data_IF_957124168320
#
_entry.id   IF_957124168320
#
_cell.length_a   1.000
_cell.length_b   1.000
_cell.length_c   1.000
_cell.angle_alpha   90.00
_cell.angle_beta   90.00
_cell.angle_gamma   90.00
#
_symmetry.space_group_name_H-M   'P 1'
#
loop_
_entity.id
_entity.type
_entity.pdbx_description
1 polymer ?
#
# COMPACT_ATOMS: atom_id res chain seq x y z
N UNK A 1 -43.51 6.73 9.66
CA UNK A 1 -42.90 6.72 8.78
C UNK A 1 -41.11 7.45 9.59
N UNK A 2 -40.43 7.01 10.56
CA UNK A 2 -39.79 7.10 11.58
C UNK A 2 -38.76 6.52 12.29
N UNK A 3 -37.49 6.72 12.60
CA UNK A 3 -36.53 5.95 13.34
C UNK A 3 -35.69 5.04 12.29
N UNK A 4 -36.13 3.75 11.47
CA UNK A 4 -35.57 2.86 11.45
C UNK A 4 -34.75 3.50 9.93
N UNK A 5 -35.08 4.58 9.21
CA UNK A 5 -34.66 5.61 8.08
C UNK A 5 -33.30 5.92 8.38
N UNK A 6 -33.35 7.05 9.40
CA UNK A 6 -32.02 7.65 9.76
C UNK A 6 -31.47 6.87 10.30
N UNK A 7 -31.59 5.99 11.03
CA UNK A 7 -30.45 5.12 11.66
C UNK A 7 -29.59 4.32 10.36
N UNK A 8 -30.34 3.98 9.46
CA UNK A 8 -29.66 3.64 7.96
C UNK A 8 -28.94 4.94 7.42
N UNK A 9 -29.38 6.29 7.48
CA UNK A 9 -28.81 6.80 6.51
C UNK A 9 -28.01 7.50 7.34
N UNK A 10 -27.67 7.55 8.61
CA UNK A 10 -26.59 7.98 9.53
C UNK A 10 -25.31 7.07 9.41
N UNK A 11 -25.62 5.61 9.60
CA UNK A 11 -24.87 4.47 9.34
C UNK A 11 -23.94 4.47 8.11
N UNK A 12 -24.92 5.10 7.05
CA UNK A 12 -24.37 4.89 5.36
C UNK A 12 -23.10 6.07 5.13
N UNK A 13 -23.68 6.71 5.63
CA UNK A 13 -23.01 8.29 6.26
C UNK A 13 -21.73 8.25 6.51
N UNK A 14 -21.75 7.57 8.19
CA UNK A 14 -20.60 7.13 8.16
C UNK A 14 -19.80 6.19 7.87
N UNK A 15 -20.05 5.51 7.52
CA UNK A 15 -19.58 4.42 6.07
C UNK A 15 -18.77 4.58 5.19
N UNK A 16 -18.88 6.21 4.56
CA UNK A 16 -18.74 6.52 3.50
C UNK A 16 -17.27 7.15 3.50
N UNK A 17 -17.79 8.88 5.21
CA UNK A 17 -16.54 9.43 5.50
C UNK A 17 -15.54 8.32 5.81
N UNK A 18 -15.87 7.33 6.34
CA UNK A 18 -14.95 6.37 6.78
C UNK A 18 -13.78 5.84 5.97
N UNK A 19 -14.57 5.09 4.78
CA UNK A 19 -13.62 4.93 3.26
C UNK A 19 -13.10 5.46 2.77
N UNK A 20 -14.02 6.94 2.51
CA UNK A 20 -12.78 8.30 1.71
C UNK A 20 -12.01 8.35 2.68
N UNK A 21 -11.71 8.68 3.62
CA UNK A 21 -10.54 9.15 4.57
C UNK A 21 -9.54 7.70 4.55
N UNK A 22 -10.30 6.52 4.60
CA UNK A 22 -8.62 5.39 4.52
C UNK A 22 -8.48 5.54 3.03
N UNK A 23 -9.16 6.27 1.83
CA UNK A 23 -8.34 6.17 0.78
C UNK A 23 -7.17 6.98 0.51
N UNK A 24 -7.85 8.68 1.08
CA UNK A 24 -6.73 9.23 1.38
C UNK A 24 -5.54 9.23 2.12
N UNK A 25 -5.78 8.72 3.36
CA UNK A 25 -4.71 7.99 3.70
C UNK A 25 -3.72 6.45 3.33
N UNK A 26 -4.52 5.86 2.86
CA UNK A 26 -3.90 5.21 1.77
C UNK A 26 -2.82 5.33 0.77
N UNK A 27 -3.22 6.53 0.20
CA UNK A 27 -2.20 6.89 -1.02
C UNK A 27 -0.98 8.02 -0.26
N UNK A 28 -0.93 8.15 1.11
CA UNK A 28 -0.44 9.48 1.82
C UNK A 28 0.29 8.26 2.48
N UNK A 29 0.34 7.05 3.21
CA UNK A 29 1.26 5.95 3.16
C UNK A 29 2.15 5.26 2.60
N UNK A 30 1.44 5.47 1.11
CA UNK A 30 2.46 4.96 -0.16
C UNK A 30 3.42 5.94 -0.07
N UNK A 31 3.15 7.07 -0.09
CA UNK A 31 3.84 8.68 -0.19
C UNK A 31 5.22 7.97 0.81
N UNK A 32 4.80 8.22 1.73
CA UNK A 32 6.11 8.42 2.78
C UNK A 32 6.60 7.02 2.96
N UNK A 33 6.17 5.73 2.91
CA UNK A 33 6.67 4.73 2.50
C UNK A 33 8.00 4.96 1.35
N UNK A 34 7.71 5.33 0.44
CA UNK A 34 8.31 5.44 -0.84
C UNK A 34 10.02 6.32 -0.54
N UNK A 35 9.32 7.45 0.46
CA UNK A 35 10.40 8.26 0.80
C UNK A 35 11.10 7.96 1.93
N UNK A 36 10.60 6.98 2.83
CA UNK A 36 11.36 6.09 3.85
C UNK A 36 12.06 4.91 3.08
N UNK A 37 11.88 4.55 1.88
CA UNK A 37 12.74 3.64 1.43
C UNK A 37 13.85 4.14 0.70
N UNK A 38 13.79 5.43 0.02
CA UNK A 38 14.44 6.33 -0.51
C UNK A 38 15.28 6.53 0.22
N UNK A 39 15.19 7.02 1.69
CA UNK A 39 16.49 7.39 2.92
C UNK A 39 17.40 6.08 3.58
N UNK A 40 16.98 4.79 3.40
CA UNK A 40 17.35 3.33 3.34
C UNK A 40 18.12 2.88 2.51
N UNK A 41 17.94 3.68 0.98
CA UNK A 41 18.66 2.99 -0.16
C UNK A 41 19.90 4.25 -0.32
N UNK A 42 20.82 3.37 -1.24
CA UNK A 42 22.05 4.04 -1.72
C UNK A 42 21.47 4.88 -2.64
N UNK A 43 22.40 6.35 -2.36
CA UNK A 43 22.00 7.51 -3.13
C UNK A 43 22.58 7.44 -4.67
N UNK A 44 22.89 6.52 -5.09
CA UNK A 44 23.31 6.52 -6.84
C UNK A 44 21.87 5.14 -7.30
N UNK A 45 20.78 4.80 -6.75
CA UNK A 45 19.10 4.52 -6.95
C UNK A 45 18.96 5.72 -7.74
N UNK A 46 17.95 5.49 -9.00
CA UNK A 46 17.10 6.73 -9.11
C UNK A 46 15.78 5.62 -9.12
N UNK A 47 15.15 7.12 -8.67
CA UNK A 47 13.71 6.59 -8.27
C UNK A 47 12.67 7.24 -9.55
N UNK A 48 12.27 6.18 -10.04
CA UNK A 48 10.76 7.27 -10.90
C UNK A 48 9.39 6.61 -10.17
N UNK A 49 8.68 7.38 -9.91
CA UNK A 49 7.18 7.08 -9.60
C UNK A 49 5.96 8.02 -10.87
N UNK A 50 6.71 8.18 -11.73
CA UNK A 50 6.03 8.41 -12.87
C UNK A 50 4.88 7.94 -13.20
N UNK A 51 4.83 6.34 -13.54
CA UNK A 51 4.26 5.46 -13.61
C UNK A 51 2.99 5.52 -12.21
N UNK A 52 1.58 5.55 -13.07
CA UNK A 52 0.54 5.39 -11.58
C UNK A 52 -0.34 3.90 -12.32
N UNK A 53 -1.49 4.00 -10.92
CA UNK A 53 -2.63 2.95 -11.24
C UNK A 53 -3.28 3.47 -10.83
N UNK A 54 -4.56 3.23 -11.55
CA UNK A 54 -5.66 3.40 -11.15
C UNK A 54 -6.37 2.54 -10.02
N UNK A 55 -6.62 3.06 -8.99
CA UNK A 55 -7.54 2.20 -7.72
C UNK A 55 -9.32 2.69 -7.86
N UNK A 56 -10.20 1.64 -8.09
CA UNK A 56 -11.36 1.85 -8.10
C UNK A 56 -11.67 0.28 -7.66
N UNK A 57 -11.60 -0.38 -6.45
CA UNK A 57 -11.90 -1.20 -5.65
C UNK A 57 -13.74 -1.29 -5.18
N UNK A 58 -14.21 -2.55 -5.26
CA UNK A 58 -15.67 -2.57 -4.80
C UNK A 58 -16.24 -1.94 -4.23
N UNK A 59 -15.50 -1.47 -2.72
CA UNK A 59 -15.72 -0.76 -1.96
C UNK A 59 -15.85 0.61 -2.09
N UNK A 60 -15.24 1.12 -2.64
CA UNK A 60 -15.09 2.77 -3.50
C UNK A 60 -16.67 2.43 -3.94
N UNK A 61 -16.77 2.06 -4.89
CA UNK A 61 -17.80 1.67 -5.68
C UNK A 61 -19.22 2.01 -4.95
N UNK A 62 -19.17 1.20 -4.18
CA UNK A 62 -20.48 0.69 -3.55
C UNK A 62 -21.01 2.05 -2.22
N UNK A 63 -19.91 2.58 -2.21
CA UNK A 63 -19.92 4.33 -1.80
C UNK A 63 -19.65 4.95 -2.38
N UNK A 64 -19.58 5.04 -3.83
CA UNK A 64 -19.70 6.33 -4.80
C UNK A 64 -18.52 6.91 -4.33
N UNK A 65 -17.36 6.51 -4.35
CA UNK A 65 -16.19 6.76 -4.11
C UNK A 65 -15.38 7.28 -5.49
N UNK A 66 -14.97 8.51 -5.67
CA UNK A 66 -14.49 8.43 -7.26
C UNK A 66 -12.71 7.25 -7.12
N UNK A 67 -12.53 6.97 -8.30
CA UNK A 67 -11.40 5.97 -8.57
C UNK A 67 -9.79 7.49 -8.09
N UNK A 68 -8.79 6.85 -7.73
CA UNK A 68 -8.16 7.37 -7.57
C UNK A 68 -6.65 6.68 -8.13
N UNK A 69 -5.39 7.66 -8.38
CA UNK A 69 -4.30 7.26 -8.92
C UNK A 69 -3.10 7.14 -7.88
N UNK A 70 -2.51 5.93 -8.22
CA UNK A 70 -1.57 5.28 -6.60
C UNK A 70 -0.17 5.26 -7.78
N UNK A 71 1.01 6.19 -7.42
CA UNK A 71 2.09 6.12 -7.71
C UNK A 71 2.63 4.45 -7.82
N UNK A 72 3.29 4.05 -8.93
CA UNK A 72 4.15 2.89 -9.30
C UNK A 72 5.48 3.57 -8.58
N UNK A 73 6.15 2.84 -7.88
CA UNK A 73 7.76 2.95 -8.02
C UNK A 73 8.53 2.37 -8.62
N UNK A 74 9.24 2.65 -9.65
CA UNK A 74 10.53 1.75 -10.47
C UNK A 74 11.39 2.20 -9.90
N UNK A 75 12.69 1.19 -9.28
CA UNK A 75 14.04 1.63 -8.83
C UNK A 75 15.43 0.93 -9.83
N UNK A 76 16.18 1.96 -10.07
CA UNK A 76 17.06 1.68 -11.01
C UNK A 76 18.39 1.62 -10.73
N UNK A 77 19.67 1.64 -11.07
CA UNK A 77 21.01 1.92 -10.59
C UNK A 77 21.67 2.53 -11.59
N UNK A 78 22.54 2.54 -11.78
CA UNK A 78 23.59 3.16 -12.96
C UNK A 78 23.58 2.12 -14.43
N UNK A 79 23.63 0.60 -14.09
CA UNK A 79 23.57 -0.86 -14.40
C UNK A 79 22.47 -1.74 -15.09
N UNK A 80 21.27 -1.45 -14.23
CA UNK A 80 19.89 -1.66 -14.47
C UNK A 80 18.64 -1.65 -13.27
N UNK A 81 17.94 -1.85 -13.68
CA UNK A 81 16.73 -2.28 -12.97
C UNK A 81 17.15 -3.06 -11.76
N UNK A 82 16.47 -2.64 -10.58
CA UNK A 82 16.97 -3.24 -9.63
C UNK A 82 15.21 -3.93 -9.04
N UNK A 83 14.43 -2.80 -8.73
CA UNK A 83 12.82 -3.23 -7.99
C UNK A 83 12.40 -2.85 -8.64
N UNK A 84 10.55 -3.02 -8.57
CA UNK A 84 9.30 -2.53 -9.18
C UNK A 84 8.47 -2.71 -7.48
N UNK A 85 7.97 -1.22 -7.16
CA UNK A 85 6.74 -1.83 -6.17
C UNK A 85 5.70 -1.25 -6.58
N UNK A 86 4.24 -2.16 -6.59
CA UNK A 86 3.35 -1.55 -7.42
C UNK A 86 1.86 -2.03 -6.67
N UNK A 87 1.18 -0.54 -6.51
CA UNK A 87 0.17 -0.78 -5.54
C UNK A 87 -1.03 -1.99 -5.67
N UNK A 88 -1.44 -2.41 -4.89
CA UNK A 88 -2.26 -3.47 -5.43
C UNK A 88 -3.92 -3.63 -4.97
N UNK A 89 -3.95 -3.19 -3.62
CA UNK A 89 -5.17 -2.55 -3.01
C UNK A 89 -5.00 -2.70 -1.32
N UNK A 90 -5.74 -1.76 -0.66
CA UNK A 90 -6.24 -1.24 0.47
C UNK A 90 -6.72 -2.30 1.42
N UNK A 91 -8.20 -2.92 0.32
CA UNK A 91 -8.82 -3.93 1.56
C UNK A 91 -8.55 -5.11 1.12
N UNK A 92 -7.35 -5.69 1.96
CA UNK A 92 -6.92 -6.86 1.69
C UNK A 92 -7.21 -7.82 3.42
N UNK A 93 -7.90 -9.13 3.03
CA UNK A 93 -7.92 -9.78 3.80
C UNK A 93 -6.32 -9.89 4.61
N UNK A 94 -6.22 -9.45 6.07
CA UNK A 94 -5.33 -9.89 6.79
C UNK A 94 -4.15 -8.70 6.76
N UNK A 95 -4.11 -7.52 6.03
CA UNK A 95 -3.74 -6.13 6.11
C UNK A 95 -4.27 -5.01 5.98
N UNK A 96 -3.68 -4.14 6.38
CA UNK A 96 -4.72 -2.94 6.04
C UNK A 96 -3.41 -2.23 4.60
N UNK A 97 -4.02 -2.42 3.26
CA UNK A 97 -3.30 -2.64 2.04
C UNK A 97 -1.98 -3.63 1.94
N UNK A 98 -1.69 -3.33 0.72
CA UNK A 98 -0.87 -4.24 -0.03
C UNK A 98 0.13 -3.45 -1.04
N UNK A 99 0.92 -4.00 -1.11
CA UNK A 99 2.17 -3.56 -2.17
C UNK A 99 2.45 -4.99 -2.66
N UNK A 100 3.36 -5.07 -4.13
CA UNK A 100 4.06 -6.16 -4.93
C UNK A 100 5.04 -5.66 -4.19
N UNK A 101 6.10 -5.85 -4.30
CA UNK A 101 7.47 -5.72 -4.33
C UNK A 101 8.11 -6.68 -5.70
N UNK A 102 8.33 -6.27 -6.56
CA UNK A 102 8.87 -7.27 -7.67
C UNK A 102 10.48 -6.99 -7.94
N UNK A 103 11.99 -7.70 -7.87
CA UNK A 103 13.23 -7.59 -7.73
C UNK A 103 13.37 -8.62 -8.75
N UNK A 104 15.03 -8.51 -8.96
CA UNK A 104 15.04 -9.45 -10.35
C UNK A 104 15.09 -10.95 -10.32
N UNK A 105 15.06 -11.54 -8.65
CA UNK A 105 15.65 -12.82 -8.50
C UNK A 105 13.82 -13.59 -7.75
N UNK A 106 13.25 -12.50 -7.39
CA UNK A 106 11.93 -12.69 -6.10
C UNK A 106 10.86 -11.63 -6.20
N UNK A 107 9.82 -12.04 -5.51
CA UNK A 107 8.68 -11.00 -5.69
C UNK A 107 8.33 -11.44 -4.22
N UNK A 108 8.29 -10.05 -3.41
CA UNK A 108 7.74 -9.85 -1.95
C UNK A 108 6.37 -9.47 -1.72
N UNK A 109 6.18 -9.87 -0.60
CA UNK A 109 4.61 -8.61 -0.35
C UNK A 109 5.05 -7.82 0.54
N UNK A 110 4.95 -6.69 0.30
CA UNK A 110 4.27 -5.50 1.46
C UNK A 110 3.54 -4.99 1.85
N UNK A 111 2.91 -5.40 3.59
CA UNK A 111 1.58 -5.42 4.10
C UNK A 111 1.71 -4.53 4.79
N UNK A 112 0.30 -3.34 4.81
CA UNK A 112 0.31 -2.61 6.32
C UNK A 112 -0.36 -3.19 7.37
N UNK A 113 0.47 -3.14 8.56
CA UNK A 113 -0.06 -3.39 9.52
C UNK A 113 -1.10 -2.52 10.11
N UNK A 114 -2.61 -2.66 10.45
CA UNK A 114 -3.48 -2.31 10.85
C UNK A 114 -3.11 -1.55 11.73
N UNK A 115 -4.06 -0.26 12.05
CA UNK A 115 -3.62 0.67 13.52
C UNK A 115 -3.47 0.12 15.05
N UNK A 116 -4.99 -1.54 14.75
CA UNK A 116 -5.36 -2.32 16.30
C UNK A 116 -4.52 -3.02 16.50
N UNK A 117 -3.24 -3.49 15.35
CA UNK A 117 -2.03 -4.20 15.71
C UNK A 117 -0.91 -3.59 15.79
N UNK A 118 -0.59 -2.18 16.00
CA UNK A 118 0.74 -1.96 15.79
C UNK A 118 0.78 -0.54 14.48
N UNK A 119 2.28 -0.17 13.95
CA UNK A 119 2.23 0.91 13.13
C UNK A 119 3.10 0.26 11.83
N UNK A 120 2.87 0.86 11.07
CA UNK A 120 4.29 0.45 9.83
C UNK A 120 3.61 -0.44 8.93
N UNK A 121 4.79 -1.38 8.50
CA UNK A 121 5.26 -1.98 6.95
C UNK A 121 5.45 -3.54 7.26
N UNK A 122 4.67 -4.46 7.00
CA UNK A 122 5.60 -5.63 7.09
C UNK A 122 6.22 -6.11 5.19
N UNK A 123 7.53 -6.97 5.54
CA UNK A 123 7.50 -7.50 3.87
C UNK A 123 7.66 -9.11 4.19
N UNK A 124 7.22 -9.91 3.32
CA UNK A 124 6.79 -11.70 3.18
C UNK A 124 7.12 -12.02 1.96
N UNK A 125 7.41 -13.14 2.27
CA UNK A 125 7.46 -14.36 0.61
C UNK A 125 5.90 -14.77 0.72
N UNK A 126 5.40 -14.65 -0.96
CA UNK A 126 3.96 -15.21 -1.35
C UNK A 126 3.94 -16.38 -1.05
N UNK A 127 5.03 -17.12 -0.42
CA UNK A 127 4.71 -18.76 -0.56
C UNK A 127 4.50 -18.81 1.31
N UNK A 128 5.03 -17.84 2.17
CA UNK A 128 5.47 -17.74 3.54
C UNK A 128 5.09 -16.72 4.16
N UNK A 129 3.50 -16.84 3.92
CA UNK A 129 3.02 -14.96 4.30
C UNK A 129 2.67 -15.60 6.06
N UNK A 130 2.97 -16.41 6.49
CA UNK A 130 3.17 -16.92 8.24
C UNK A 130 4.40 -15.86 8.53
N UNK A 131 5.32 -15.88 7.40
CA UNK A 131 6.52 -15.42 8.19
C UNK A 131 7.00 -13.91 7.69
N UNK A 132 6.21 -13.44 8.19
CA UNK A 132 6.22 -11.77 7.93
C UNK A 132 7.28 -11.21 9.10
N UNK A 133 8.39 -10.48 8.26
CA UNK A 133 9.28 -9.40 9.58
C UNK A 133 9.11 -8.04 9.02
N UNK A 134 9.39 -7.55 10.05
CA UNK A 134 9.13 -5.96 10.08
C UNK A 134 9.80 -5.61 8.76
N UNK A 135 9.28 -4.42 8.43
CA UNK A 135 9.81 -3.57 7.01
C UNK A 135 10.30 -2.33 7.50
N UNK A 136 12.22 -2.77 7.77
CA UNK A 136 13.24 -1.87 7.91
C UNK A 136 14.42 -1.43 7.10
N UNK A 137 15.43 -0.72 7.14
CA UNK A 137 16.69 -1.20 6.07
C UNK A 137 17.14 -2.22 5.81
N UNK A 138 17.28 -3.08 7.07
CA UNK A 138 18.24 -4.20 6.84
C UNK A 138 16.92 -5.30 5.67
N UNK A 139 15.92 -5.14 6.21
CA UNK A 139 14.87 -6.14 5.22
C UNK A 139 14.57 -5.76 4.04
N UNK A 140 14.19 -4.73 4.21
CA UNK A 140 15.11 -3.81 2.65
C UNK A 140 15.83 -3.86 2.04
N UNK A 141 16.65 -3.60 2.12
CA UNK A 141 18.80 -3.93 1.39
C UNK A 141 18.41 -5.88 1.39
N UNK A 142 18.15 -5.91 2.47
CA UNK A 142 18.21 -7.75 1.77
C UNK A 142 17.36 -8.02 0.93
N UNK A 143 16.26 -7.67 0.42
CA UNK A 143 15.12 -7.81 -0.37
C UNK A 143 15.40 -6.97 -2.38
N UNK A 144 16.34 -6.29 -2.08
CA UNK A 144 16.87 -5.53 -3.49
C UNK A 144 18.57 -6.06 -3.74
N UNK A 145 18.93 -7.29 -2.87
CA UNK A 145 20.05 -8.42 -3.41
C UNK A 145 20.06 -9.75 -4.41
#
# INVERSE_FOLDING_TARGET
MSSYTALIEDTEEIGFVTAQARVGEWRDRINALYRQLKDWSPTEYKWDTSQHLTMHEEMMKNYGIDPIELPVLNIDDASSWKAKIIPYGLWIIGGDGRLDLLTKSRRYLITGVPPSAGSGWRISDPGSRRDTETLNQSSWLAALQ
#
